data_IF_522898875227
#
_entry.id   IF_522898875227
#
_cell.length_a   1.000
_cell.length_b   1.000
_cell.length_c   1.000
_cell.angle_alpha   90.00
_cell.angle_beta   90.00
_cell.angle_gamma   90.00
#
_symmetry.space_group_name_H-M   'P 1'
#
loop_
_entity.id
_entity.type
_entity.pdbx_description
1 polymer ?
#
# COMPACT_ATOMS: atom_id res chain seq x y z
N UNK A 1 25.09 9.61 10.18
CA UNK A 1 24.71 8.65 10.40
C UNK A 1 23.67 8.77 10.84
N UNK A 2 23.13 9.78 11.69
CA UNK A 2 21.80 10.39 12.40
C UNK A 2 20.58 10.06 11.26
N UNK A 3 20.82 10.60 10.09
CA UNK A 3 20.10 11.45 9.02
C UNK A 3 19.90 10.07 8.19
N UNK A 4 20.50 9.13 8.09
CA UNK A 4 20.41 7.58 7.54
C UNK A 4 19.86 6.96 8.43
N UNK A 5 19.68 6.41 9.58
CA UNK A 5 19.02 5.73 10.75
C UNK A 5 18.07 6.25 10.79
N UNK A 6 17.36 7.57 10.86
CA UNK A 6 16.22 8.51 10.41
C UNK A 6 14.87 8.06 9.19
N UNK A 7 15.54 7.84 8.25
CA UNK A 7 15.14 7.50 6.91
C UNK A 7 14.96 5.96 6.96
N UNK A 8 16.28 5.46 6.83
CA UNK A 8 15.86 3.88 7.31
C UNK A 8 14.21 3.49 8.17
N UNK A 9 14.52 4.38 9.57
CA UNK A 9 12.91 3.65 10.00
C UNK A 9 11.91 4.61 9.66
N UNK A 10 12.09 5.44 8.71
CA UNK A 10 10.77 5.88 8.06
C UNK A 10 10.31 5.00 6.98
N UNK A 11 11.41 4.18 6.34
CA UNK A 11 11.28 3.96 5.21
C UNK A 11 10.71 2.21 5.93
N UNK A 12 10.82 1.49 7.12
CA UNK A 12 10.02 0.60 7.65
C UNK A 12 9.00 0.60 7.97
N UNK A 13 8.95 1.75 8.79
CA UNK A 13 7.17 2.45 8.99
C UNK A 13 6.07 2.02 8.14
N UNK A 14 6.83 2.97 6.67
CA UNK A 14 6.01 2.57 5.32
C UNK A 14 5.83 1.47 4.91
N UNK A 15 7.30 0.42 4.94
CA UNK A 15 6.61 -1.12 4.64
C UNK A 15 5.74 -1.82 5.45
N UNK A 16 6.10 -1.57 6.97
CA UNK A 16 5.19 -2.01 7.73
C UNK A 16 3.32 -1.74 7.27
N UNK A 17 3.17 -0.57 6.93
CA UNK A 17 1.85 -0.29 6.79
C UNK A 17 1.75 -0.95 5.52
N UNK A 18 2.41 -1.03 4.34
CA UNK A 18 2.39 -1.12 3.36
C UNK A 18 1.68 -2.98 3.11
N UNK A 19 2.51 -3.50 4.30
CA UNK A 19 2.49 -4.86 4.39
C UNK A 19 0.91 -4.85 5.61
N UNK A 20 0.90 -4.36 6.05
CA UNK A 20 -0.73 -4.38 6.51
C UNK A 20 -1.99 -4.39 5.81
N UNK A 21 -1.90 -3.32 4.65
CA UNK A 21 -2.42 -3.24 4.07
C UNK A 21 -2.57 -4.31 2.79
N UNK A 22 -1.49 -4.75 2.47
CA UNK A 22 -1.22 -6.12 1.41
C UNK A 22 -2.51 -7.68 2.34
N UNK A 23 -2.27 -7.53 2.94
CA UNK A 23 -3.02 -8.59 3.96
C UNK A 23 -5.06 -7.94 3.90
N UNK A 24 -4.88 -6.67 4.25
CA UNK A 24 -6.36 -6.27 4.40
C UNK A 24 -6.97 -6.78 2.97
N UNK A 25 -6.15 -6.13 1.53
CA UNK A 25 -6.98 -6.65 0.24
C UNK A 25 -6.60 -7.88 0.45
N UNK A 26 -6.24 -8.66 1.04
CA UNK A 26 -5.69 -10.55 0.75
C UNK A 26 -7.19 -10.98 1.54
N UNK A 27 -7.13 -10.31 2.77
CA UNK A 27 -9.08 -10.67 3.50
C UNK A 27 -9.78 -10.23 2.47
N UNK A 28 -10.05 -9.42 2.25
CA UNK A 28 -11.37 -8.51 1.01
C UNK A 28 -11.11 -9.43 0.06
N UNK A 29 -10.39 -9.89 -0.68
CA UNK A 29 -10.71 -10.88 -1.74
C UNK A 29 -10.61 -12.15 -1.55
N UNK A 30 -10.54 -12.29 -0.55
CA UNK A 30 -10.69 -14.03 0.11
C UNK A 30 -13.15 -14.05 0.60
N UNK A 31 -13.15 -12.63 1.19
CA UNK A 31 -14.28 -12.41 1.67
C UNK A 31 -15.12 -12.13 0.03
N UNK A 32 -14.82 -11.72 -1.55
CA UNK A 32 -15.27 -11.74 -2.24
C UNK A 32 -15.53 -12.98 -2.88
N UNK A 33 -14.18 -13.93 -2.94
CA UNK A 33 -14.50 -14.74 -3.25
C UNK A 33 -15.75 -16.03 -2.43
N UNK A 34 -15.56 -16.01 -1.42
CA UNK A 34 -16.83 -17.09 -0.57
C UNK A 34 -18.28 -16.20 -0.86
N UNK A 35 -18.48 -14.97 -1.01
CA UNK A 35 -19.64 -14.33 -1.35
C UNK A 35 -20.04 -14.76 -2.95
N UNK A 36 -18.80 -15.04 -4.04
CA UNK A 36 -19.09 -15.58 -5.41
C UNK A 36 -19.11 -16.82 -5.23
N UNK A 37 -18.94 -17.73 -4.71
CA UNK A 37 -19.13 -18.95 -3.90
C UNK A 37 -20.77 -19.62 -3.58
N UNK A 38 -20.55 -18.66 -2.29
CA UNK A 38 -21.93 -18.99 -1.66
C UNK A 38 -23.27 -17.92 -2.46
N UNK A 39 -23.38 -17.22 -3.44
CA UNK A 39 -24.36 -16.77 -4.13
C UNK A 39 -24.80 -15.70 -3.17
N UNK A 40 -23.95 -14.84 -2.59
CA UNK A 40 -24.34 -14.43 -0.91
C UNK A 40 -24.13 -12.91 -1.11
N UNK A 41 -23.94 -12.10 -2.51
CA UNK A 41 -24.07 -11.09 -2.84
C UNK A 41 -25.55 -10.62 -2.66
N UNK A 42 -25.44 -9.02 -2.46
CA UNK A 42 -27.24 -8.33 -2.06
C UNK A 42 -27.86 -9.00 -0.77
N UNK A 43 -27.70 -10.74 -0.75
CA UNK A 43 -28.73 -10.46 0.75
C UNK A 43 -28.87 -10.15 1.82
N UNK A 44 -27.60 -9.48 2.09
CA UNK A 44 -27.29 -8.67 3.26
C UNK A 44 -27.20 -7.09 2.97
N UNK A 45 -28.33 -6.67 3.62
CA UNK A 45 -27.94 -4.77 3.09
C UNK A 45 -26.42 -4.73 2.38
N UNK A 46 -26.76 -4.38 1.41
CA UNK A 46 -25.62 -3.13 0.39
C UNK A 46 -24.52 -3.29 -0.42
N UNK A 47 -24.10 -4.59 -0.70
CA UNK A 47 -23.73 -4.22 -1.69
C UNK A 47 -23.25 -5.49 -2.62
N UNK A 48 -23.44 -5.07 -3.41
CA UNK A 48 -23.59 -5.27 -5.19
C UNK A 48 -22.02 -5.86 -5.57
N UNK A 49 -22.31 -7.11 -6.79
CA UNK A 49 -21.21 -7.30 -6.63
C UNK A 49 -19.80 -6.62 -7.48
N UNK A 50 -20.95 -5.84 -8.35
CA UNK A 50 -20.15 -4.86 -8.54
C UNK A 50 -19.47 -3.57 -8.11
N UNK A 51 -20.33 -3.16 -6.53
CA UNK A 51 -19.53 -2.60 -5.56
C UNK A 51 -18.46 -3.28 -4.66
N UNK A 52 -18.51 -4.46 -4.64
CA UNK A 52 -17.11 -5.29 -4.17
C UNK A 52 -15.97 -4.80 -5.38
N UNK A 53 -16.20 -5.20 -6.43
CA UNK A 53 -14.86 -5.21 -7.68
C UNK A 53 -14.83 -4.00 -7.05
N UNK A 54 -15.46 -2.97 -7.09
CA UNK A 54 -14.87 -1.44 -7.18
C UNK A 54 -14.12 -1.30 -6.30
N UNK A 55 -14.39 -1.38 -5.02
CA UNK A 55 -13.49 -2.05 -3.33
C UNK A 55 -12.77 -2.31 -3.40
N UNK A 56 -12.24 -3.30 -4.23
CA UNK A 56 -11.37 -4.40 -4.48
C UNK A 56 -10.38 -3.62 -5.23
N UNK A 57 -10.52 -3.26 -5.95
CA UNK A 57 -9.61 -2.20 -7.29
C UNK A 57 -9.10 -0.62 -6.29
N UNK A 58 -9.86 -0.41 -5.58
CA UNK A 58 -9.52 0.82 -4.86
C UNK A 58 -8.41 0.53 -3.87
N UNK A 59 -8.94 -0.68 -3.38
CA UNK A 59 -7.77 -1.03 -2.47
C UNK A 59 -5.82 -1.43 -3.10
N UNK A 60 -6.42 -1.71 -4.60
CA UNK A 60 -4.95 -2.27 -4.91
C UNK A 60 -4.45 -1.15 -5.31
N UNK A 61 -5.18 0.22 -5.77
CA UNK A 61 -4.93 1.50 -6.66
C UNK A 61 -4.16 2.09 -5.68
N UNK A 62 -4.55 2.48 -4.22
CA UNK A 62 -3.95 2.60 -3.02
C UNK A 62 -2.36 1.79 -2.64
N UNK A 63 -2.34 0.52 -2.92
CA UNK A 63 -1.34 0.09 -2.55
C UNK A 63 -0.37 0.05 -3.76
N UNK A 64 -0.52 0.55 -5.07
CA UNK A 64 -0.12 1.14 -6.05
C UNK A 64 0.50 2.52 -5.93
N UNK A 65 -0.05 3.34 -5.60
CA UNK A 65 0.40 4.80 -5.60
C UNK A 65 1.30 4.42 -4.19
N UNK A 66 1.11 4.12 -2.87
CA UNK A 66 2.01 3.55 -1.75
C UNK A 66 3.43 3.07 -2.27
N UNK A 67 3.43 2.43 -3.20
CA UNK A 67 4.91 1.74 -3.73
C UNK A 67 5.57 2.71 -4.52
N UNK A 68 5.09 3.36 -5.32
CA UNK A 68 5.19 4.37 -6.42
C UNK A 68 6.11 5.37 -5.17
N UNK A 69 5.08 6.24 -4.33
CA UNK A 69 5.39 6.96 -3.27
C UNK A 69 6.70 6.85 -2.60
N UNK A 70 6.96 5.66 -2.23
CA UNK A 70 7.75 4.89 -1.29
C UNK A 70 8.95 4.72 -2.16
N UNK A 71 9.42 4.51 -3.25
CA UNK A 71 10.32 4.24 -4.69
C UNK A 71 10.47 6.15 -4.71
N UNK A 72 9.83 7.22 -4.85
CA UNK A 72 9.85 7.91 -5.59
C UNK A 72 10.86 9.22 -4.00
N UNK A 73 10.42 8.48 -2.75
CA UNK A 73 10.80 9.11 -1.06
C UNK A 73 12.32 8.49 -1.15
N UNK A 74 12.94 7.40 -1.56
CA UNK A 74 13.69 6.61 -1.59
C UNK A 74 14.68 7.41 -2.55
N UNK A 75 14.32 7.66 -4.03
CA UNK A 75 15.16 8.12 -4.84
C UNK A 75 16.06 9.88 -4.91
N UNK A 76 14.43 10.20 -3.85
CA UNK A 76 14.43 11.50 -3.42
C UNK A 76 15.87 12.15 -2.51
N UNK A 77 15.55 10.93 -1.54
CA UNK A 77 16.30 10.66 -0.12
C UNK A 77 18.19 10.47 -0.81
N UNK A 78 18.24 9.81 -1.70
CA UNK A 78 19.37 9.29 -2.38
C UNK A 78 19.88 10.29 -2.93
N UNK A 79 19.24 11.34 -3.83
CA UNK A 79 20.24 12.77 -4.21
C UNK A 79 20.17 13.42 -3.44
N UNK A 80 19.03 13.56 -2.30
CA UNK A 80 19.66 14.74 -1.00
C UNK A 80 20.87 14.34 -0.37
N UNK A 81 21.42 12.74 -0.14
CA UNK A 81 22.50 12.97 0.32
C UNK A 81 24.18 12.94 -0.89
N UNK A 82 23.40 12.29 -2.10
CA UNK A 82 24.76 12.78 -3.33
C UNK A 82 25.02 14.45 -3.39
N UNK A 83 24.37 15.45 -3.24
CA UNK A 83 24.31 16.68 -3.36
C UNK A 83 24.73 17.34 -1.88
N UNK A 84 25.82 16.62 -1.12
CA UNK A 84 26.87 17.34 -0.43
C UNK A 84 28.17 18.00 -1.66
N UNK A 85 28.42 19.24 -1.45
CA UNK A 85 29.94 19.82 -2.19
C UNK A 85 30.86 18.88 -1.15
N UNK A 86 31.51 18.46 -1.78
CA UNK A 86 32.91 18.21 -1.29
C UNK A 86 33.57 20.11 -1.09
N UNK A 87 33.03 20.13 -0.17
CA UNK A 87 34.44 21.46 0.53
C UNK A 87 35.07 20.82 1.55
N UNK A 88 36.62 20.54 0.82
CA UNK A 88 37.60 20.79 1.53
C UNK A 88 38.54 21.71 0.37
#
# INVERSE_FOLDING_TARGET
MEKIRELSSLLKAGIDEYDQQLKVLQQERLKYIRLSVSDSFGKSDGDSKNSWLLHLQQLEESLDIRLVSMREAIRLAAKNLDDKPDKE
#
